data_IF_802531385800
#
_entry.id   IF_802531385800
#
_cell.length_a   1.000
_cell.length_b   1.000
_cell.length_c   1.000
_cell.angle_alpha   90.00
_cell.angle_beta   90.00
_cell.angle_gamma   90.00
#
_symmetry.space_group_name_H-M   'P 1'
#
loop_
_entity.id
_entity.type
_entity.pdbx_description
1 polymer ?
#
# COMPACT_ATOMS: atom_id res chain seq x y z
N UNK A 1 7.89 -0.90 -14.61
CA UNK A 1 6.86 -0.43 -13.86
C UNK A 1 6.11 -1.21 -13.32
N UNK A 2 5.29 -1.52 -12.80
CA UNK A 2 4.66 -2.08 -12.08
C UNK A 2 2.95 -1.92 -12.41
N UNK A 3 2.43 -1.19 -13.03
CA UNK A 3 0.85 -0.61 -13.54
C UNK A 3 1.08 -0.22 -14.87
N UNK A 4 0.01 -0.79 -16.05
CA UNK A 4 0.00 0.62 -17.05
C UNK A 4 -1.10 1.32 -16.70
N UNK A 5 -0.93 2.45 -17.74
CA UNK A 5 -2.45 3.48 -17.66
C UNK A 5 -3.88 2.56 -17.79
N UNK A 6 -3.53 1.53 -18.52
CA UNK A 6 -4.97 0.56 -18.47
C UNK A 6 -5.00 -0.17 -17.64
N UNK A 7 -4.49 -0.44 -17.08
CA UNK A 7 -4.39 -1.11 -15.46
C UNK A 7 -4.87 0.26 -14.74
N UNK A 8 -4.93 0.86 -14.22
CA UNK A 8 -5.38 1.89 -13.86
C UNK A 8 -6.59 2.73 -14.05
N UNK A 9 -7.09 2.73 -14.95
CA UNK A 9 -8.24 2.95 -15.66
C UNK A 9 -9.10 1.43 -14.96
N UNK A 10 -8.86 0.63 -15.61
CA UNK A 10 -9.82 -0.56 -15.14
C UNK A 10 -10.17 -0.91 -13.72
N UNK A 11 -9.17 -0.76 -12.77
CA UNK A 11 -8.89 -0.75 -11.40
C UNK A 11 -9.89 0.72 -10.31
N UNK A 12 -9.14 1.88 -10.55
CA UNK A 12 -9.99 2.82 -10.02
C UNK A 12 -11.01 3.94 -11.22
N UNK A 13 -11.30 3.45 -12.51
CA UNK A 13 -12.02 4.68 -13.29
C UNK A 13 -11.06 5.58 -13.75
N UNK A 14 -10.08 6.12 -13.37
CA UNK A 14 -9.34 6.81 -13.95
C UNK A 14 -8.59 7.05 -14.59
N UNK A 15 -8.30 8.09 -15.62
CA UNK A 15 -7.31 7.90 -16.56
C UNK A 15 -6.25 9.26 -16.40
N UNK A 16 -4.87 8.14 -16.55
CA UNK A 16 -3.73 9.19 -15.75
C UNK A 16 -2.66 9.25 -16.68
N UNK A 17 -1.76 10.13 -16.70
CA UNK A 17 -0.59 10.01 -17.72
C UNK A 17 0.67 9.20 -16.77
N UNK A 18 0.89 8.85 -18.10
CA UNK A 18 2.50 7.79 -17.61
C UNK A 18 3.66 8.37 -16.69
N UNK A 19 3.56 9.71 -16.89
CA UNK A 19 4.24 9.91 -15.78
C UNK A 19 4.15 10.19 -14.67
N UNK A 20 2.44 10.58 -14.48
CA UNK A 20 2.12 10.39 -12.98
C UNK A 20 1.94 8.81 -12.64
N UNK A 21 1.60 8.02 -13.80
CA UNK A 21 2.16 6.74 -12.55
C UNK A 21 3.68 6.47 -12.47
N UNK A 22 4.26 6.87 -13.09
CA UNK A 22 6.07 6.78 -12.46
C UNK A 22 6.31 7.36 -11.03
N UNK A 23 5.89 9.00 -11.25
CA UNK A 23 5.85 9.47 -9.86
C UNK A 23 4.98 8.82 -8.63
N UNK A 24 4.17 8.50 -8.80
CA UNK A 24 3.15 7.41 -7.87
C UNK A 24 3.78 6.19 -7.76
N UNK A 25 4.70 5.41 -8.43
CA UNK A 25 5.60 4.10 -8.54
C UNK A 25 6.63 4.49 -7.37
N UNK A 26 7.66 5.37 -7.49
CA UNK A 26 8.43 6.66 -6.53
C UNK A 26 8.25 6.71 -5.08
N UNK A 27 6.74 7.16 -4.93
CA UNK A 27 5.99 7.07 -3.94
C UNK A 27 5.99 5.57 -3.55
N UNK A 28 5.17 4.67 -3.89
CA UNK A 28 4.71 3.43 -3.40
C UNK A 28 6.45 2.62 -3.35
N UNK A 29 7.28 2.71 -4.04
CA UNK A 29 8.87 2.10 -3.92
C UNK A 29 9.42 2.69 -2.22
N UNK A 30 9.01 4.26 -1.84
CA UNK A 30 9.84 4.95 -0.46
C UNK A 30 8.81 4.03 0.42
N UNK A 31 7.62 3.93 0.47
CA UNK A 31 6.42 3.55 1.21
C UNK A 31 6.50 1.74 1.32
N UNK A 32 7.09 1.06 0.55
CA UNK A 32 7.38 -0.74 0.56
C UNK A 32 8.87 -0.93 1.32
N UNK A 33 9.95 0.25 1.18
CA UNK A 33 10.84 -0.14 1.37
C UNK A 33 11.52 -1.19 0.43
N UNK A 34 11.37 -1.43 -1.22
CA UNK A 34 11.97 -2.04 -1.86
C UNK A 34 11.34 -1.75 -3.39
N UNK A 35 12.57 -1.92 -4.00
CA UNK A 35 12.15 -0.84 -5.54
C UNK A 35 11.47 -2.05 -5.92
N UNK A 36 11.00 -2.14 -7.40
CA UNK A 36 10.71 -2.71 -8.45
C UNK A 36 11.13 -4.00 -8.54
N UNK A 37 12.37 -3.89 -8.65
CA UNK A 37 13.44 -5.23 -9.55
C UNK A 37 13.77 -6.25 -8.02
N UNK A 38 13.08 -6.21 -7.34
CA UNK A 38 13.24 -6.87 -6.29
C UNK A 38 12.41 -7.35 -5.76
N UNK A 39 11.06 -7.39 -6.41
CA UNK A 39 9.82 -7.67 -6.16
C UNK A 39 9.40 -9.29 -7.16
N UNK A 40 9.77 -10.33 -6.66
CA UNK A 40 9.90 -11.99 -7.31
C UNK A 40 8.45 -11.99 -7.15
N UNK A 41 7.71 -11.93 -5.90
CA UNK A 41 6.78 -13.16 -5.77
C UNK A 41 5.05 -12.56 -6.45
N UNK A 42 4.78 -13.65 -7.14
CA UNK A 42 3.29 -13.16 -7.83
C UNK A 42 2.38 -12.37 -7.03
N UNK A 43 2.13 -12.81 -6.02
CA UNK A 43 1.26 -11.91 -5.30
C UNK A 43 1.80 -10.90 -5.04
N UNK A 44 2.66 -10.18 -4.27
CA UNK A 44 3.26 -8.98 -3.84
C UNK A 44 3.31 -8.57 -5.10
N UNK A 45 3.51 -8.81 -6.41
CA UNK A 45 3.27 -8.32 -7.80
C UNK A 45 1.90 -7.54 -7.86
N UNK A 46 1.05 -8.43 -7.58
CA UNK A 46 -0.43 -7.82 -7.83
C UNK A 46 -0.61 -6.86 -7.24
N UNK A 47 -0.55 -7.30 -5.36
CA UNK A 47 -0.69 -6.43 -4.56
C UNK A 47 -0.08 -4.79 -4.98
N UNK A 48 1.62 -4.80 -5.49
CA UNK A 48 2.22 -3.36 -5.75
C UNK A 48 1.08 -2.92 -6.74
N UNK A 49 0.88 -3.29 -7.76
CA UNK A 49 0.01 -2.70 -8.76
C UNK A 49 -1.22 -1.86 -8.89
N UNK A 50 -1.72 -3.01 -7.89
CA UNK A 50 -3.17 -2.24 -6.80
C UNK A 50 -2.62 -1.11 -6.21
N UNK A 51 -1.18 -0.82 -6.18
CA UNK A 51 -1.07 -0.17 -4.36
C UNK A 51 -0.75 1.36 -5.45
N UNK A 52 0.30 1.34 -6.72
CA UNK A 52 0.62 2.13 -7.62
C UNK A 52 -0.46 2.91 -8.13
N UNK A 53 -1.75 1.82 -9.02
CA UNK A 53 -2.62 2.28 -9.14
C UNK A 53 -3.75 3.30 -8.42
N UNK A 54 -4.09 2.82 -7.25
CA UNK A 54 -4.41 3.61 -6.40
C UNK A 54 -3.77 4.94 -5.81
N UNK A 55 -2.70 5.21 -5.41
CA UNK A 55 -1.41 6.42 -5.58
C UNK A 55 -1.56 7.46 -6.39
N UNK A 56 -1.72 6.66 -8.03
CA UNK A 56 -2.19 7.42 -8.99
C UNK A 56 -3.46 8.18 -9.39
N UNK A 57 -3.96 7.43 -9.13
CA UNK A 57 -5.36 7.62 -8.96
C UNK A 57 -5.68 9.16 -7.75
N UNK A 58 -4.81 8.89 -6.45
CA UNK A 58 -4.58 9.87 -5.41
C UNK A 58 -4.36 11.12 -5.60
N UNK A 59 -2.77 10.91 -6.79
CA UNK A 59 -2.22 11.93 -7.20
C UNK A 59 -2.90 12.91 -8.13
N UNK A 60 -3.67 12.58 -8.47
CA UNK A 60 -4.99 13.03 -9.82
C UNK A 60 -5.59 13.79 -9.03
N UNK A 61 -6.56 12.97 -8.35
CA UNK A 61 -7.73 13.78 -7.91
C UNK A 61 -7.09 14.79 -6.91
N UNK A 62 -5.96 14.69 -6.26
CA UNK A 62 -5.89 15.73 -5.13
C UNK A 62 -4.90 16.50 -5.27
N UNK A 63 -4.38 17.78 -5.04
CA UNK A 63 -3.55 18.43 -5.09
C UNK A 63 -2.15 18.00 -3.48
N UNK A 64 -2.38 16.95 -3.63
CA UNK A 64 -1.42 15.75 -2.73
C UNK A 64 -0.13 16.66 -1.28
N UNK A 65 0.27 17.38 -2.99
CA UNK A 65 1.58 18.08 -1.95
C UNK A 65 1.20 19.67 -1.50
N UNK A 66 0.29 20.37 -1.82
CA UNK A 66 -0.23 21.49 -1.58
C UNK A 66 -1.34 21.58 -0.33
N UNK A 67 -1.79 20.38 0.01
CA UNK A 67 -2.77 20.03 1.10
C UNK A 67 -1.91 20.08 2.45
N UNK A 68 -2.44 21.83 3.69
CA UNK A 68 -2.36 21.26 4.59
C UNK A 68 -2.69 20.42 5.65
N UNK A 69 -1.41 19.61 6.16
CA UNK A 69 -1.73 18.68 7.06
C UNK A 69 -3.04 19.05 8.26
N UNK A 70 -3.80 19.59 8.24
CA UNK A 70 -4.87 20.05 9.45
C UNK A 70 -5.43 18.74 10.03
N UNK A 71 -4.80 18.00 11.01
CA UNK A 71 -5.16 16.91 12.11
C UNK A 71 -6.82 17.47 12.71
N UNK A 72 -6.85 18.48 13.16
CA UNK A 72 -7.81 19.12 13.76
C UNK A 72 -8.16 20.65 13.53
N UNK A 73 -9.29 20.96 12.96
CA UNK A 73 -9.30 22.47 12.68
C UNK A 73 -10.79 22.48 13.35
N UNK A 74 -9.74 23.56 14.72
CA UNK A 74 -11.07 24.17 15.94
C UNK A 74 -11.37 25.38 15.42
N UNK A 75 -12.55 26.28 15.77
CA UNK A 75 -12.87 27.57 15.53
C UNK A 75 -13.60 27.76 16.88
N UNK A 76 -13.60 29.43 17.11
CA UNK A 76 -13.38 29.95 18.42
C UNK A 76 -13.02 29.97 19.66
N UNK A 77 -12.13 28.55 19.93
CA UNK A 77 -10.87 28.74 20.93
C UNK A 77 -10.34 27.75 20.80
N UNK A 78 -9.07 27.20 20.06
CA UNK A 78 -9.71 26.58 19.44
C UNK A 78 -7.95 26.45 19.23
N UNK A 79 -7.63 24.83 19.22
CA UNK A 79 -6.37 24.03 18.29
C UNK A 79 -5.95 23.71 17.46
N UNK A 80 -5.44 24.14 16.63
CA UNK A 80 -5.32 23.72 14.99
C UNK A 80 -4.25 22.17 15.50
N UNK A 81 -3.76 21.39 15.58
CA UNK A 81 -2.97 19.93 15.87
C UNK A 81 -2.75 19.64 14.42
N UNK A 82 -1.53 20.34 13.55
CA UNK A 82 -1.38 19.81 12.54
C UNK A 82 -0.46 18.07 12.65
N UNK A 83 -0.86 17.03 11.75
CA UNK A 83 -0.71 15.97 12.32
C UNK A 83 0.78 15.53 12.27
N UNK A 84 1.36 14.28 12.54
CA UNK A 84 2.45 13.58 11.72
C UNK A 84 2.52 12.51 10.58
N UNK A 85 1.09 13.13 10.02
CA UNK A 85 0.87 11.87 8.65
C UNK A 85 1.28 12.67 7.40
N UNK A 86 1.87 11.69 6.54
CA UNK A 86 2.63 11.51 5.38
C UNK A 86 1.23 11.90 4.52
N UNK A 87 0.83 12.85 4.00
CA UNK A 87 -0.54 13.16 3.03
C UNK A 87 0.11 12.87 1.96
N UNK A 88 1.34 12.66 1.49
CA UNK A 88 1.69 12.06 0.17
C UNK A 88 1.09 10.36 -0.16
N UNK A 89 0.79 10.07 0.74
CA UNK A 89 0.40 8.83 0.53
C UNK A 89 -1.33 7.91 0.61
N UNK A 90 -2.29 7.58 -0.29
CA UNK A 90 -2.80 7.11 -0.36
C UNK A 90 -3.47 6.27 1.08
N UNK A 91 -4.46 6.07 1.63
CA UNK A 91 -4.67 5.27 2.61
C UNK A 91 -5.01 4.12 2.26
N UNK A 92 -5.49 3.43 0.65
CA UNK A 92 -5.30 2.08 -0.05
C UNK A 92 -4.00 1.66 -0.56
N UNK A 93 -2.97 2.70 -0.70
CA UNK A 93 -1.79 2.41 -0.84
C UNK A 93 -1.04 1.80 0.12
N UNK A 94 -1.66 2.00 1.32
CA UNK A 94 -1.34 1.78 2.80
C UNK A 94 -2.10 0.28 3.14
N UNK A 95 -2.98 0.37 2.35
CA UNK A 95 -3.73 -0.83 2.69
C UNK A 95 -2.64 -2.24 2.29
N UNK A 96 -2.31 -1.89 0.85
CA UNK A 96 -1.83 -2.92 -0.29
C UNK A 96 -0.39 -3.05 0.50
N UNK A 97 0.21 -2.29 0.67
CA UNK A 97 1.41 -2.39 1.34
C UNK A 97 1.78 -2.98 2.71
N UNK A 98 0.75 -3.40 3.77
CA UNK A 98 0.35 -4.56 4.72
C UNK A 98 0.28 -5.37 4.61
N UNK A 99 -0.24 -5.93 3.51
CA UNK A 99 -0.64 -7.17 2.70
C UNK A 99 0.98 -8.10 1.95
N UNK A 100 1.91 -6.94 1.61
CA UNK A 100 3.53 -7.52 1.25
C UNK A 100 4.07 -8.14 2.22
N UNK A 101 4.68 -9.40 1.45
CA UNK A 101 5.00 -10.81 2.22
C UNK A 101 6.36 -9.86 3.09
N UNK A 102 6.68 -9.06 2.81
CA UNK A 102 8.09 -8.60 3.44
C UNK A 102 7.40 -7.87 4.42
N UNK A 103 6.78 -6.67 4.76
CA UNK A 103 5.88 -6.32 5.33
C UNK A 103 4.98 -6.99 6.84
N UNK A 104 4.97 -8.01 6.50
CA UNK A 104 4.82 -9.08 7.55
C UNK A 104 5.32 -9.45 8.19
N UNK A 105 5.60 -9.37 9.51
CA UNK A 105 6.72 -10.12 11.04
C UNK A 105 6.58 -11.86 10.74
N UNK A 106 7.39 -12.43 10.35
CA UNK A 106 6.83 -13.61 10.51
C UNK A 106 7.71 -14.12 11.61
N UNK A 107 6.41 -14.15 12.75
CA UNK A 107 7.35 -15.31 13.86
C UNK A 107 7.74 -16.86 13.15
N UNK A 108 9.03 -16.45 13.51
CA UNK A 108 9.50 -17.68 13.87
C UNK A 108 9.70 -18.58 15.07
N UNK A 109 8.27 -19.27 14.79
CA UNK A 109 7.96 -19.93 16.20
C UNK A 109 9.26 -21.12 16.14
N UNK A 110 10.38 -21.13 17.19
CA UNK A 110 11.37 -22.09 17.35
C UNK A 110 11.22 -23.27 18.14
N UNK A 111 9.40 -23.78 17.92
CA UNK A 111 9.44 -25.20 18.50
C UNK A 111 9.55 -26.09 17.53
N UNK A 112 9.82 -27.50 18.10
CA UNK A 112 10.47 -28.56 17.76
C UNK A 112 8.96 -29.07 16.69
N UNK A 113 9.47 -29.03 15.53
CA UNK A 113 8.54 -29.81 14.19
C UNK A 113 7.62 -31.17 14.41
N UNK A 114 8.08 -31.17 15.95
CA UNK A 114 7.57 -32.94 16.47
C UNK A 114 6.38 -32.83 16.90
N UNK A 115 5.53 -31.30 17.42
CA UNK A 115 4.53 -31.46 18.73
C UNK A 115 3.15 -31.28 17.33
N UNK A 116 3.05 -30.35 16.05
CA UNK A 116 1.92 -30.07 15.27
C UNK A 116 1.10 -30.63 14.14
N UNK A 117 1.81 -32.02 14.20
CA UNK A 117 1.12 -32.82 13.37
C UNK A 117 -0.34 -33.76 13.64
N UNK A 118 -1.07 -32.62 14.37
CA UNK A 118 -2.19 -33.78 15.24
C UNK A 118 -3.80 -32.92 14.05
N UNK A 119 -3.45 -33.18 12.73
CA UNK A 119 -4.99 -32.87 12.46
C UNK A 119 -5.96 -33.57 12.98
N UNK A 120 -7.51 -33.15 12.83
CA UNK A 120 -8.54 -33.16 13.95
C UNK A 120 -8.91 -34.48 13.05
N UNK A 121 -9.19 -35.62 13.98
CA UNK A 121 -9.53 -37.31 13.27
C UNK A 121 -10.25 -37.68 12.35
N UNK A 122 -10.77 -36.31 12.10
CA UNK A 122 -12.29 -36.62 11.18
C UNK A 122 -12.14 -35.95 9.79
N UNK A 123 -10.83 -35.86 9.52
CA UNK A 123 -10.21 -35.55 7.91
C UNK A 123 -9.32 -36.74 7.21
N UNK A 124 -9.97 -37.85 7.87
CA UNK A 124 -9.63 -38.97 7.01
C UNK A 124 -10.73 -39.69 7.15
N UNK A 125 -11.89 -39.38 6.28
CA UNK A 125 -12.82 -41.17 5.99
C UNK A 125 -12.83 -40.27 4.47
#
# INVERSE_FOLDING_TARGET
MLATVEDVSRITGYTVDDALIRRAQAVFEVCAGRPESLITLPSDLAWSAYAVAWQAAYMDNSDVFAQANVEASKQDKVTVTFGDHNFAVSRLTLAAVRNLSWNRSRSVTTRSIADERRLPVWWTF
#
